data_IF_499450825657
#
_entry.id   IF_499450825657
#
_cell.length_a   1.000
_cell.length_b   1.000
_cell.length_c   1.000
_cell.angle_alpha   90.00
_cell.angle_beta   90.00
_cell.angle_gamma   90.00
#
_symmetry.space_group_name_H-M   'P 1'
#
loop_
_entity.id
_entity.type
_entity.pdbx_description
1 polymer ?
#
# COMPACT_ATOMS: atom_id res chain seq x y z
N UNK A 1 -21.65 -45.47 20.70
CA UNK A 1 -20.09 -45.63 20.15
C UNK A 1 -19.72 -44.62 20.01
N UNK A 2 -18.30 -44.01 20.56
CA UNK A 2 -17.57 -42.74 20.79
C UNK A 2 -17.14 -42.49 19.49
N UNK A 3 -17.08 -41.34 19.16
CA UNK A 3 -16.08 -41.23 17.65
C UNK A 3 -14.60 -41.16 18.31
N UNK A 4 -13.20 -41.60 17.95
CA UNK A 4 -12.18 -42.34 17.99
C UNK A 4 -11.35 -40.85 17.60
N UNK A 5 -10.33 -40.24 18.25
CA UNK A 5 -9.43 -39.00 18.17
C UNK A 5 -8.56 -39.56 17.53
N UNK A 6 -8.27 -39.81 15.96
CA UNK A 6 -6.53 -39.99 15.84
C UNK A 6 -5.53 -38.82 15.65
N UNK A 7 -5.09 -38.86 16.48
CA UNK A 7 -3.39 -37.89 16.70
C UNK A 7 -2.52 -38.27 15.92
N UNK A 8 -2.31 -37.38 14.33
CA UNK A 8 -1.19 -37.68 13.66
C UNK A 8 -0.48 -36.99 13.96
N UNK A 9 1.09 -37.86 14.62
CA UNK A 9 2.24 -37.07 14.24
C UNK A 9 3.27 -36.71 12.88
N UNK A 10 3.65 -35.77 12.89
CA UNK A 10 4.42 -35.73 11.90
C UNK A 10 5.61 -35.43 12.93
N UNK A 11 6.56 -35.70 11.97
CA UNK A 11 8.23 -35.65 12.34
C UNK A 11 9.03 -35.02 10.70
N UNK A 12 9.87 -33.98 11.78
CA UNK A 12 10.96 -33.83 11.29
C UNK A 12 11.79 -34.03 9.85
N UNK A 13 11.78 -32.89 9.15
CA UNK A 13 12.78 -31.75 8.60
C UNK A 13 12.56 -31.06 7.91
N UNK A 14 13.50 -30.13 7.04
CA UNK A 14 14.46 -29.18 7.98
C UNK A 14 14.22 -27.40 7.38
N UNK A 15 15.11 -26.47 7.95
CA UNK A 15 15.35 -25.71 7.93
C UNK A 15 14.48 -24.44 6.82
N UNK A 16 13.23 -23.67 7.24
CA UNK A 16 12.79 -22.54 6.70
C UNK A 16 13.51 -21.63 7.65
N UNK A 17 13.85 -20.85 7.47
CA UNK A 17 14.42 -19.16 7.71
C UNK A 17 12.92 -18.64 8.88
N UNK A 18 13.19 -19.23 10.46
CA UNK A 18 12.32 -18.83 11.09
C UNK A 18 13.19 -16.90 11.26
N UNK A 19 12.72 -15.95 10.47
CA UNK A 19 12.33 -14.79 10.80
C UNK A 19 11.95 -14.78 12.31
N UNK A 20 12.88 -14.19 13.18
CA UNK A 20 12.50 -13.66 14.64
C UNK A 20 11.04 -13.53 14.55
N UNK A 21 9.74 -13.42 15.21
CA UNK A 21 8.86 -12.79 15.44
C UNK A 21 9.07 -11.46 15.60
N UNK A 22 9.12 -10.24 14.50
CA UNK A 22 8.93 -8.93 14.67
C UNK A 22 9.18 -8.78 15.93
N UNK A 23 10.07 -8.34 16.80
CA UNK A 23 9.88 -8.02 18.34
C UNK A 23 8.72 -6.68 18.15
N UNK A 24 7.98 -6.39 18.69
CA UNK A 24 6.75 -5.62 18.72
C UNK A 24 7.97 -4.56 19.29
N UNK A 25 7.86 -3.18 18.28
CA UNK A 25 8.70 -1.96 18.75
C UNK A 25 7.23 -1.32 20.13
N UNK A 26 7.45 -1.32 21.01
CA UNK A 26 6.45 -0.88 21.43
C UNK A 26 6.22 0.97 21.63
N UNK A 27 4.87 1.20 21.40
CA UNK A 27 4.70 2.54 21.08
C UNK A 27 3.85 3.12 22.01
N UNK A 28 3.27 4.16 22.32
CA UNK A 28 2.66 5.16 22.91
C UNK A 28 1.19 5.36 22.40
N UNK A 29 0.26 5.33 23.04
CA UNK A 29 -1.10 5.85 23.19
C UNK A 29 -1.24 7.14 24.06
N UNK A 30 -1.66 8.12 22.86
CA UNK A 30 -2.12 9.03 23.84
C UNK A 30 -3.74 9.33 23.91
N UNK A 31 -4.07 9.05 25.03
CA UNK A 31 -5.57 9.42 25.80
C UNK A 31 -5.90 10.88 25.87
N UNK A 32 -7.09 11.38 25.00
CA UNK A 32 -7.62 13.26 25.72
C UNK A 32 -8.67 12.93 25.19
N UNK A 33 -9.76 13.78 26.00
CA UNK A 33 -11.23 14.52 26.20
C UNK A 33 -11.22 16.08 26.02
N UNK A 34 -11.94 16.24 24.48
CA UNK A 34 -12.61 17.72 24.78
C UNK A 34 -13.45 18.03 25.49
N UNK A 35 -14.07 18.82 26.01
CA UNK A 35 -15.08 19.13 27.08
C UNK A 35 -16.24 19.76 26.61
N UNK A 36 -15.73 20.64 25.45
CA UNK A 36 -16.75 20.75 24.61
C UNK A 36 -17.60 20.26 23.94
N UNK A 37 -16.73 19.28 23.10
CA UNK A 37 -16.95 18.36 22.34
C UNK A 37 -17.66 16.90 23.06
N UNK A 38 -17.26 16.71 23.83
CA UNK A 38 -17.44 15.36 24.10
C UNK A 38 -16.78 13.97 23.79
N UNK A 39 -15.61 14.13 22.66
CA UNK A 39 -15.16 13.71 21.83
C UNK A 39 -13.76 13.32 22.55
N UNK A 40 -13.57 12.03 22.77
CA UNK A 40 -12.46 11.31 23.57
C UNK A 40 -11.63 11.20 22.43
N UNK A 41 -10.12 11.26 22.18
CA UNK A 41 -9.26 10.86 21.40
C UNK A 41 -8.13 10.04 21.73
N UNK A 42 -8.13 9.03 21.02
CA UNK A 42 -6.66 8.02 21.22
C UNK A 42 -6.07 7.91 20.20
N UNK A 43 -4.64 8.46 20.00
CA UNK A 43 -3.49 8.58 18.72
C UNK A 43 -2.87 7.89 18.97
N UNK A 44 -2.10 7.09 17.99
CA UNK A 44 -0.72 6.80 17.65
C UNK A 44 0.64 7.54 17.69
N UNK A 45 2.16 7.28 19.04
CA UNK A 45 2.61 8.37 18.48
C UNK A 45 3.91 7.53 17.58
N UNK A 46 4.28 8.27 17.06
CA UNK A 46 5.15 8.21 15.87
C UNK A 46 6.21 7.01 15.89
N UNK A 47 6.02 5.97 15.19
CA UNK A 47 6.52 4.51 15.16
C UNK A 47 6.16 3.50 15.89
N UNK A 48 4.75 3.44 16.65
CA UNK A 48 3.59 2.82 16.97
C UNK A 48 3.70 0.93 16.37
N UNK A 49 4.59 0.02 16.68
CA UNK A 49 4.82 -0.97 16.46
C UNK A 49 3.05 -1.59 16.28
N UNK A 50 3.55 -3.11 15.97
CA UNK A 50 2.00 -4.12 16.20
C UNK A 50 1.93 -4.70 17.25
N UNK A 51 0.94 -4.62 17.75
CA UNK A 51 0.35 -4.98 18.64
C UNK A 51 0.88 -6.91 19.09
N UNK A 52 1.24 -7.09 20.30
CA UNK A 52 1.41 -8.13 20.40
C UNK A 52 -0.05 -9.16 20.09
N UNK A 53 -0.02 -10.85 19.98
CA UNK A 53 -0.91 -11.52 19.60
C UNK A 53 -2.41 -11.65 20.68
N UNK A 54 -2.30 -11.12 21.72
CA UNK A 54 -2.99 -10.93 22.77
C UNK A 54 -3.26 -9.93 23.48
N UNK A 55 -2.34 -8.44 22.58
CA UNK A 55 -2.57 -7.20 23.38
C UNK A 55 -3.94 -6.62 22.24
N UNK A 56 -4.76 -6.57 23.07
CA UNK A 56 -6.12 -5.36 22.73
C UNK A 56 -5.82 -4.01 23.26
N UNK A 57 -6.51 -2.93 22.89
CA UNK A 57 -7.13 -1.40 23.01
C UNK A 57 -8.46 -1.58 23.41
N UNK A 58 -9.26 -1.46 24.18
CA UNK A 58 -10.37 -1.57 24.87
C UNK A 58 -10.90 -0.19 25.74
N UNK A 59 -12.52 0.33 24.96
CA UNK A 59 -12.65 1.60 25.55
C UNK A 59 -14.12 1.54 25.93
N UNK A 60 -14.46 1.59 27.17
CA UNK A 60 -15.80 1.21 27.86
C UNK A 60 -16.09 3.01 28.28
N UNK A 61 -17.36 2.82 27.91
CA UNK A 61 -18.29 3.93 28.37
C UNK A 61 -18.24 4.07 30.25
N UNK A 62 -17.94 4.90 31.15
CA UNK A 62 -18.92 5.13 32.12
C UNK A 62 -19.68 5.92 32.48
N UNK A 63 -20.73 5.63 33.41
CA UNK A 63 -21.65 6.26 33.55
C UNK A 63 -21.56 7.44 35.06
N UNK A 64 -21.62 8.41 34.82
CA UNK A 64 -21.76 9.58 33.54
C UNK A 64 -21.09 10.05 33.36
N UNK A 65 -20.57 9.91 31.88
CA UNK A 65 -19.85 10.51 30.96
C UNK A 65 -18.66 10.91 31.34
N UNK A 66 -17.87 9.40 31.59
CA UNK A 66 -16.15 8.96 31.53
C UNK A 66 -16.28 8.02 30.30
N UNK A 67 -14.62 7.90 30.01
CA UNK A 67 -14.37 6.51 29.73
C UNK A 67 -12.84 6.08 29.89
N UNK A 68 -13.14 4.55 30.12
CA UNK A 68 -11.97 4.02 30.72
C UNK A 68 -11.19 3.39 29.12
N UNK A 69 -9.83 3.88 29.00
CA UNK A 69 -9.48 3.05 27.72
C UNK A 69 -8.04 2.35 28.28
N UNK A 70 -8.06 1.12 27.99
CA UNK A 70 -7.20 0.30 28.39
C UNK A 70 -6.66 -0.53 27.79
N UNK A 71 -5.21 -1.02 27.75
CA UNK A 71 -4.13 -2.01 27.46
C UNK A 71 -4.66 -3.24 27.95
N UNK A 72 -5.11 -4.23 27.37
CA UNK A 72 -5.60 -5.97 28.08
C UNK A 72 -4.55 -6.53 27.52
N UNK A 73 -4.13 -7.99 28.31
CA UNK A 73 -3.57 -9.04 27.66
C UNK A 73 -2.25 -8.77 27.88
N UNK A 74 -1.20 -9.24 26.91
CA UNK A 74 0.64 -8.35 27.57
C UNK A 74 0.62 -7.37 26.96
N UNK A 75 0.59 -6.12 27.62
CA UNK A 75 0.91 -4.92 26.54
C UNK A 75 2.09 -4.46 26.44
N UNK A 76 2.52 -4.60 25.43
CA UNK A 76 4.20 -4.09 24.73
C UNK A 76 4.23 -2.54 24.58
N UNK A 77 2.63 -2.07 24.30
CA UNK A 77 2.96 -0.54 24.57
C UNK A 77 1.78 -0.10 25.97
N UNK A 78 2.49 1.22 25.79
CA UNK A 78 1.91 2.09 26.63
C UNK A 78 0.70 3.32 26.62
N UNK A 79 0.00 3.69 27.49
CA UNK A 79 -0.97 4.64 27.25
C UNK A 79 -0.54 5.76 28.51
N UNK A 80 -0.93 6.67 27.71
CA UNK A 80 -0.61 8.13 28.24
C UNK A 80 -1.78 8.54 27.86
N UNK A 81 -2.27 9.95 29.59
CA UNK A 81 -2.84 11.20 29.71
C UNK A 81 -2.53 12.02 29.17
N UNK A 82 -3.54 12.49 27.79
CA UNK A 82 -3.36 13.77 27.23
C UNK A 82 -4.36 14.64 28.60
N UNK A 83 -4.79 15.49 27.07
CA UNK A 83 -5.61 16.53 28.53
C UNK A 83 -7.23 16.30 28.71
N UNK A 84 -7.48 16.41 30.10
CA UNK A 84 -8.93 16.04 30.23
C UNK A 84 -9.12 14.51 30.96
N UNK A 85 -7.72 14.08 30.63
CA UNK A 85 -7.75 12.34 30.95
C UNK A 85 -6.68 12.36 32.26
N UNK A 86 -6.93 11.32 33.04
CA UNK A 86 -5.69 10.99 34.06
C UNK A 86 -5.80 9.52 33.78
N UNK A 87 -4.12 9.11 34.11
CA UNK A 87 -3.51 7.91 33.65
C UNK A 87 -3.73 7.19 34.86
N UNK A 88 -4.26 6.18 35.04
CA UNK A 88 -4.41 5.27 36.32
C UNK A 88 -3.18 4.28 36.18
N UNK A 89 -2.71 3.19 35.11
CA UNK A 89 -1.62 2.79 35.30
C UNK A 89 -0.74 2.62 33.67
N UNK A 90 0.13 2.33 33.13
CA UNK A 90 0.61 2.31 31.97
C UNK A 90 0.15 1.84 31.13
N UNK A 91 -1.33 1.22 31.23
CA UNK A 91 -1.99 0.48 30.69
C UNK A 91 -3.73 0.87 30.80
N UNK A 92 -3.40 2.40 31.17
CA UNK A 92 -5.07 2.31 31.78
C UNK A 92 -5.57 3.91 31.68
N UNK A 93 -6.14 4.37 30.94
CA UNK A 93 -6.52 5.88 31.46
C UNK A 93 -7.94 5.78 31.52
N UNK A 94 -7.87 6.78 32.40
CA UNK A 94 -9.88 7.59 32.62
C UNK A 94 -9.91 9.17 31.86
N UNK A 95 -10.49 9.51 31.14
CA UNK A 95 -10.97 10.43 30.93
C UNK A 95 -12.25 10.18 31.08
N UNK A 96 -12.68 11.94 32.01
CA UNK A 96 -14.07 12.01 32.26
C UNK A 96 -14.36 13.66 32.10
N UNK A 97 -15.84 13.95 32.14
CA UNK A 97 -16.34 15.33 32.01
C UNK A 97 -17.00 15.72 33.31
N UNK A 98 -16.60 16.69 33.82
CA UNK A 98 -17.90 17.23 34.91
C UNK A 98 -19.32 17.86 34.23
N UNK A 99 -19.36 17.88 33.03
CA UNK A 99 -20.15 18.81 32.42
C UNK A 99 -21.07 17.19 31.89
N UNK A 100 -22.61 17.85 31.41
CA UNK A 100 -23.16 17.16 30.62
C UNK A 100 -22.88 17.51 29.37
N UNK A 101 -22.49 16.95 28.65
CA UNK A 101 -21.97 16.43 27.03
C UNK A 101 -23.02 16.03 26.22
N UNK A 102 -23.51 16.90 25.26
CA UNK A 102 -24.59 16.53 24.71
C UNK A 102 -24.45 15.44 23.50
N UNK A 103 -23.27 15.00 22.99
CA UNK A 103 -23.43 13.69 22.39
C UNK A 103 -21.84 13.31 22.79
N UNK A 104 -21.59 12.35 23.01
CA UNK A 104 -20.59 11.15 23.37
C UNK A 104 -19.84 10.65 22.80
N UNK A 105 -18.38 10.72 21.51
CA UNK A 105 -17.89 10.29 20.76
C UNK A 105 -16.58 9.72 21.05
N UNK A 106 -16.06 8.88 20.66
CA UNK A 106 -14.76 8.60 20.60
C UNK A 106 -14.13 8.32 19.34
N UNK A 107 -12.54 9.14 18.94
CA UNK A 107 -11.96 8.56 17.86
C UNK A 107 -11.06 7.96 18.06
N UNK A 108 -10.45 7.04 17.14
CA UNK A 108 -9.14 6.66 17.49
C UNK A 108 -8.25 6.15 16.18
N UNK A 109 -7.38 7.17 15.96
CA UNK A 109 -6.35 7.40 15.11
C UNK A 109 -5.07 5.89 15.33
N UNK A 110 -5.12 5.26 14.42
CA UNK A 110 -3.71 4.80 14.30
C UNK A 110 -2.99 4.66 13.17
N UNK A 111 -3.24 5.70 12.33
CA UNK A 111 -3.12 5.57 10.86
C UNK A 111 -1.12 6.01 10.86
N UNK A 112 -0.38 5.88 12.29
CA UNK A 112 1.22 5.88 11.44
C UNK A 112 1.87 4.43 12.87
N UNK A 113 0.34 3.25 12.87
CA UNK A 113 1.31 2.78 13.37
C UNK A 113 1.83 1.26 11.96
N UNK A 114 2.72 0.93 12.48
CA UNK A 114 3.63 0.10 11.25
C UNK A 114 3.44 -1.98 11.83
N UNK A 115 3.27 -2.32 11.03
CA UNK A 115 2.50 -3.70 11.51
C UNK A 115 1.21 -3.87 12.14
N UNK A 116 0.78 -5.14 12.16
CA UNK A 116 -0.35 -5.60 12.18
C UNK A 116 -1.35 -5.32 13.24
N UNK A 117 -1.83 -4.31 13.47
CA UNK A 117 -2.90 -3.69 14.70
C UNK A 117 -3.95 -4.93 15.16
N UNK A 118 -3.81 -5.57 16.22
CA UNK A 118 -4.41 -6.47 17.27
C UNK A 118 -5.30 -5.66 17.90
N UNK A 119 -6.41 -4.79 17.17
CA UNK A 119 -7.89 -4.91 18.12
C UNK A 119 -7.86 -2.94 18.72
N UNK A 120 -9.03 -2.56 18.34
CA UNK A 120 -9.84 -1.50 19.08
C UNK A 120 -11.02 -1.85 19.96
N UNK A 121 -11.50 -2.68 20.83
CA UNK A 121 -12.51 -3.27 20.84
C UNK A 121 -13.39 -1.88 21.84
N UNK A 122 -14.41 -1.56 21.41
CA UNK A 122 -15.20 -0.74 21.77
C UNK A 122 -16.82 -1.91 21.98
N UNK A 123 -16.34 -2.54 23.59
CA UNK A 123 -17.58 -3.23 24.43
C UNK A 123 -18.95 -2.59 23.58
N UNK A 124 -19.34 -4.00 23.14
CA UNK A 124 -20.54 -3.89 22.41
C UNK A 124 -21.78 -3.36 23.32
N UNK A 125 -21.68 -2.88 24.20
CA UNK A 125 -22.42 -1.93 25.45
C UNK A 125 -22.22 -0.49 25.26
N UNK A 126 -21.17 -0.26 24.51
CA UNK A 126 -20.85 1.20 23.95
C UNK A 126 -21.80 1.96 22.75
N UNK A 127 -22.27 2.64 23.52
CA UNK A 127 -23.41 3.70 23.15
C UNK A 127 -22.84 4.56 22.09
N UNK A 128 -21.78 5.91 22.40
CA UNK A 128 -21.20 6.31 21.78
C UNK A 128 -20.95 6.05 20.04
N UNK A 129 -20.76 6.54 19.63
CA UNK A 129 -19.99 6.66 17.86
C UNK A 129 -18.65 6.69 17.99
N UNK A 130 -18.05 5.75 17.27
CA UNK A 130 -16.15 5.53 17.02
C UNK A 130 -16.19 6.05 15.45
N UNK A 131 -15.13 6.42 15.75
CA UNK A 131 -14.16 6.71 14.75
C UNK A 131 -12.84 6.23 14.50
N UNK A 132 -12.81 5.24 13.59
CA UNK A 132 -11.74 4.45 13.96
C UNK A 132 -10.78 4.56 12.05
N UNK A 133 -9.05 4.55 12.35
CA UNK A 133 -8.51 5.02 11.38
C UNK A 133 -7.34 4.28 12.02
N UNK A 134 -7.28 2.90 10.83
CA UNK A 134 -6.27 1.82 11.58
C UNK A 134 -4.56 2.15 10.56
N UNK A 135 -4.40 0.91 11.02
CA UNK A 135 -2.70 1.16 10.67
C UNK A 135 -1.88 0.72 9.28
N UNK A 136 -1.20 -0.03 9.04
CA UNK A 136 -0.76 -0.65 7.95
C UNK A 136 -0.50 -1.91 7.95
N UNK A 137 -1.51 -2.48 8.53
CA UNK A 137 -0.89 -4.34 8.77
C UNK A 137 -2.51 -4.54 8.74
N UNK A 138 -2.55 -6.06 9.31
CA UNK A 138 -4.14 -6.53 9.19
C UNK A 138 -4.38 -5.70 10.57
N UNK A 139 -5.48 -5.52 10.66
CA UNK A 139 -6.25 -5.16 12.03
C UNK A 139 -7.15 -5.40 12.08
N UNK A 140 -7.97 -5.53 13.25
CA UNK A 140 -9.11 -6.59 13.79
C UNK A 140 -10.29 -5.27 14.54
N UNK A 141 -11.48 -4.67 13.96
CA UNK A 141 -12.28 -3.58 14.51
C UNK A 141 -13.52 -4.16 15.09
N UNK A 142 -14.07 -4.06 16.05
CA UNK A 142 -15.66 -4.20 16.31
C UNK A 142 -16.25 -2.61 17.20
N UNK A 143 -17.15 -2.16 16.16
CA UNK A 143 -17.90 -1.09 16.65
C UNK A 143 -18.46 -1.41 17.69
N UNK A 144 -19.18 -0.43 18.05
CA UNK A 144 -20.51 0.01 18.75
C UNK A 144 -21.91 -0.52 18.63
N UNK A 145 -23.08 0.23 19.21
CA UNK A 145 -24.27 0.21 19.25
C UNK A 145 -24.80 1.45 18.72
N UNK A 146 -23.91 2.28 17.86
CA UNK A 146 -23.83 3.73 17.43
C UNK A 146 -23.40 3.71 15.93
N UNK A 147 -24.02 4.31 15.10
CA UNK A 147 -23.49 5.10 13.55
C UNK A 147 -22.14 5.33 13.80
N UNK A 148 -21.22 4.64 13.37
CA UNK A 148 -19.91 4.49 13.28
C UNK A 148 -19.03 4.34 12.14
N UNK A 149 -18.04 4.78 12.56
CA UNK A 149 -16.93 5.16 10.86
C UNK A 149 -15.63 4.66 11.24
N UNK A 150 -15.35 3.52 10.30
CA UNK A 150 -14.34 2.75 10.07
C UNK A 150 -13.50 2.59 9.28
N UNK A 151 -12.02 3.06 8.81
CA UNK A 151 -11.19 2.54 8.01
C UNK A 151 -10.00 1.84 8.21
N UNK A 152 -9.95 0.74 8.08
CA UNK A 152 -9.63 -0.44 8.16
C UNK A 152 -8.10 -0.15 7.61
N UNK A 153 -7.60 0.44 6.48
CA UNK A 153 -6.26 0.94 6.23
C UNK A 153 -5.59 -0.39 5.19
N UNK A 154 -4.19 0.14 5.09
CA UNK A 154 -3.89 -0.97 4.37
C UNK A 154 -3.20 -2.59 5.09
N UNK A 155 -4.07 -3.26 4.91
CA UNK A 155 -3.67 -4.61 5.75
C UNK A 155 -4.78 -5.85 5.06
N UNK A 156 -4.75 -6.80 5.65
CA UNK A 156 -5.98 -7.88 5.02
C UNK A 156 -6.83 -7.84 6.73
N UNK A 157 -7.67 -7.10 6.78
CA UNK A 157 -8.57 -6.16 7.70
C UNK A 157 -9.83 -7.22 8.65
N UNK A 158 -9.64 -7.59 9.10
CA UNK A 158 -11.21 -7.54 10.02
C UNK A 158 -12.24 -7.05 10.89
N UNK A 159 -13.32 -6.42 9.85
CA UNK A 159 -14.01 -4.72 9.99
C UNK A 159 -15.21 -5.57 10.81
N UNK A 160 -15.83 -4.97 11.96
CA UNK A 160 -17.54 -5.46 12.34
C UNK A 160 -18.17 -4.07 12.74
N UNK A 161 -19.18 -3.95 12.27
CA UNK A 161 -19.84 -2.62 12.49
C UNK A 161 -20.63 -2.43 13.76
N UNK A 162 -20.75 -3.56 14.08
CA UNK A 162 -22.02 -3.52 15.32
C UNK A 162 -22.78 -2.67 15.07
N UNK A 163 -24.16 -3.16 15.76
CA UNK A 163 -25.41 -2.21 15.77
C UNK A 163 -25.26 -0.83 15.41
N UNK A 164 -26.23 -0.26 14.12
CA UNK A 164 -25.89 1.26 14.07
C UNK A 164 -26.04 1.08 12.62
N UNK A 165 -26.08 2.96 11.81
CA UNK A 165 -26.07 2.78 10.79
C UNK A 165 -24.53 3.27 10.54
N UNK A 166 -23.29 2.43 10.23
CA UNK A 166 -22.84 2.53 10.48
C UNK A 166 -22.25 2.37 8.88
N UNK A 167 -20.56 3.58 8.78
CA UNK A 167 -19.69 3.88 7.21
C UNK A 167 -18.53 2.67 7.69
N UNK A 168 -18.31 1.76 6.71
CA UNK A 168 -16.97 0.69 6.92
C UNK A 168 -16.43 0.67 5.33
N UNK A 169 -15.13 1.31 5.70
CA UNK A 169 -14.36 0.43 4.55
C UNK A 169 -12.96 -0.24 4.57
N UNK A 170 -12.59 -0.98 4.01
CA UNK A 170 -11.56 -2.36 4.34
C UNK A 170 -10.23 -1.32 3.28
N UNK A 171 -10.12 -0.62 2.56
CA UNK A 171 -8.90 -0.10 1.92
C UNK A 171 -8.60 -0.56 1.22
N UNK A 172 -7.45 -1.53 1.59
CA UNK A 172 -6.73 -2.07 0.72
C UNK A 172 -5.58 -3.72 1.24
N UNK A 173 -6.22 -4.64 0.71
CA UNK A 173 -5.88 -5.91 0.86
C UNK A 173 -7.05 -6.41 1.10
N UNK A 174 -6.86 -8.13 1.25
CA UNK A 174 -8.10 -8.82 1.12
C UNK A 174 -8.96 -9.06 2.32
N UNK A 175 -10.12 -7.90 2.77
CA UNK A 175 -10.69 -7.59 3.80
C UNK A 175 -11.63 -8.60 3.93
N UNK A 176 -12.31 -8.97 5.65
CA UNK A 176 -13.54 -9.10 5.82
C UNK A 176 -14.02 -8.54 6.65
N UNK A 177 -15.36 -7.67 5.94
CA UNK A 177 -16.11 -6.79 6.68
C UNK A 177 -17.45 -7.44 6.87
N UNK A 178 -18.44 -6.92 7.65
CA UNK A 178 -19.49 -7.24 8.90
C UNK A 178 -20.13 -6.34 9.42
N UNK A 179 -21.32 -5.84 8.27
CA UNK A 179 -22.04 -4.54 9.05
C UNK A 179 -22.90 -4.61 9.88
N UNK A 180 -23.04 -5.87 10.57
CA UNK A 180 -24.19 -6.07 11.24
C UNK A 180 -25.58 -5.89 11.39
N UNK A 181 -26.18 -5.37 12.10
CA UNK A 181 -27.37 -4.82 12.44
C UNK A 181 -27.49 -3.30 12.17
N UNK A 182 -27.97 -2.95 10.93
CA UNK A 182 -27.77 -1.77 11.02
C UNK A 182 -28.85 -1.17 9.16
N UNK A 183 -28.55 0.38 9.19
CA UNK A 183 -28.58 0.40 7.05
C UNK A 183 -27.27 1.40 6.99
N UNK A 184 -26.19 0.29 6.72
CA UNK A 184 -25.23 -0.09 6.65
C UNK A 184 -24.43 0.66 5.22
N UNK A 185 -23.65 1.54 5.09
CA UNK A 185 -22.53 1.70 3.76
C UNK A 185 -20.98 1.12 4.53
N UNK A 186 -20.86 -0.30 3.73
CA UNK A 186 -19.63 -1.16 3.39
C UNK A 186 -18.58 -0.64 2.04
N UNK A 187 -17.52 -1.23 2.47
CA UNK A 187 -17.23 -0.86 0.95
C UNK A 187 -15.31 -1.74 1.35
N UNK A 188 -15.73 -2.82 0.50
CA UNK A 188 -14.05 -3.83 0.38
C UNK A 188 -13.05 -3.20 0.78
N UNK A 189 -12.58 -2.57 -0.38
CA UNK A 189 -11.60 -1.82 -1.08
C UNK A 189 -11.00 -2.23 -2.35
N UNK A 190 -9.68 -2.46 -2.45
CA UNK A 190 -8.66 -3.15 -3.08
C UNK A 190 -8.10 -4.57 -2.85
N UNK A 191 -8.03 -5.42 -4.04
CA UNK A 191 -8.02 -6.68 -3.95
C UNK A 191 -9.44 -7.92 -3.25
N UNK A 192 -9.44 -8.63 -2.82
CA UNK A 192 -10.42 -9.65 -2.53
C UNK A 192 -11.14 -9.70 -1.85
N UNK A 193 -12.26 -8.96 -1.20
CA UNK A 193 -12.82 -8.40 -0.26
C UNK A 193 -14.19 -9.49 0.07
N UNK A 194 -14.09 -10.09 1.46
CA UNK A 194 -15.75 -10.35 1.93
C UNK A 194 -16.78 -9.32 2.85
N UNK A 195 -17.76 -8.89 1.84
CA UNK A 195 -18.34 -7.94 2.69
C UNK A 195 -20.19 -8.64 3.41
N UNK A 196 -19.71 -8.59 4.58
CA UNK A 196 -21.77 -8.79 5.05
C UNK A 196 -22.23 -7.54 5.33
N UNK A 197 -23.39 -7.40 4.60
CA UNK A 197 -24.62 -6.24 5.22
C UNK A 197 -25.09 -6.77 6.38
N UNK A 198 -25.56 -7.40 6.29
CA UNK A 198 -26.41 -7.94 7.45
C UNK A 198 -27.76 -7.51 7.84
N UNK A 199 -28.08 -7.23 9.10
CA UNK A 199 -29.71 -6.97 9.00
C UNK A 199 -30.07 -5.43 8.36
N UNK A 200 -30.40 -5.50 6.92
CA UNK A 200 -31.25 -4.07 7.03
C UNK A 200 -31.59 -3.13 5.87
N UNK A 201 -31.21 -2.70 5.25
CA UNK A 201 -30.99 -1.59 4.01
C UNK A 201 -29.55 -1.83 3.75
N UNK A 202 -28.59 -2.10 3.06
CA UNK A 202 -27.50 -1.54 3.50
C UNK A 202 -26.46 -1.20 1.62
N UNK A 203 -25.44 -0.54 1.11
CA UNK A 203 -24.98 -0.17 0.36
C UNK A 203 -23.42 -0.80 0.05
N UNK A 204 -23.53 -2.04 -0.11
CA UNK A 204 -22.23 -2.70 -0.36
C UNK A 204 -21.52 -2.33 -1.70
N UNK A 205 -20.23 -2.04 -1.46
CA UNK A 205 -19.31 -2.14 -2.96
C UNK A 205 -17.86 -2.83 -2.55
N UNK A 206 -17.77 -3.91 -3.52
CA UNK A 206 -16.77 -4.86 -3.05
C UNK A 206 -15.18 -3.83 -3.36
N UNK A 207 -14.88 -3.00 -4.93
CA UNK A 207 -14.14 -2.36 -5.29
C UNK A 207 -13.57 -3.18 -6.27
N UNK A 208 -12.17 -2.86 -6.68
CA UNK A 208 -11.32 -3.58 -7.77
C UNK A 208 -11.23 -5.14 -7.31
N UNK A 209 -11.47 -6.29 -7.12
CA UNK A 209 -10.72 -7.12 -6.70
C UNK A 209 -11.69 -8.64 -7.09
N UNK A 210 -11.86 -9.91 -6.59
CA UNK A 210 -12.55 -10.43 -6.53
C UNK A 210 -13.54 -10.65 -5.44
N UNK A 211 -14.48 -10.29 -5.13
CA UNK A 211 -15.29 -9.50 -4.02
C UNK A 211 -16.29 -10.86 -3.89
N UNK A 212 -16.78 -11.15 -2.44
CA UNK A 212 -17.64 -11.96 -2.26
C UNK A 212 -18.74 -10.81 -1.45
N UNK A 213 -19.96 -10.45 -1.98
CA UNK A 213 -20.67 -9.50 -0.94
C UNK A 213 -22.15 -10.31 -0.68
N UNK A 214 -22.46 -10.54 0.69
CA UNK A 214 -23.74 -11.21 1.03
C UNK A 214 -24.57 -10.30 1.54
N UNK A 215 -25.69 -10.24 1.44
CA UNK A 215 -26.68 -9.34 2.33
C UNK A 215 -27.18 -10.04 3.48
N UNK A 216 -26.83 -11.27 3.69
CA UNK A 216 -27.22 -12.27 4.66
C UNK A 216 -29.18 -12.47 5.36
N UNK A 217 -29.73 -11.17 4.82
CA UNK A 217 -31.46 -11.20 5.52
C UNK A 217 -32.41 -11.26 4.64
N UNK A 218 -31.50 -10.87 3.30
CA UNK A 218 -32.47 -11.09 1.47
C UNK A 218 -33.62 -10.14 1.69
N UNK A 219 -32.97 -9.28 2.40
CA UNK A 219 -33.73 -7.66 1.76
C UNK A 219 -33.22 -6.80 0.87
N UNK A 220 -33.79 -5.96 0.32
CA UNK A 220 -33.46 -5.43 -1.17
C UNK A 220 -32.17 -4.98 -0.74
N UNK A 221 -30.92 -5.08 -0.74
CA UNK A 221 -30.06 -4.37 -0.92
C UNK A 221 -29.19 -3.85 -1.89
N UNK A 222 -28.35 -2.70 -1.56
CA UNK A 222 -28.26 -2.07 -2.90
C UNK A 222 -26.62 -2.23 -3.30
N UNK A 223 -26.04 -2.86 -4.11
CA UNK A 223 -24.83 -3.37 -4.52
C UNK A 223 -24.64 -2.73 -5.85
N UNK A 224 -23.22 -2.03 -5.33
CA UNK A 224 -22.09 -1.18 -6.63
C UNK A 224 -21.09 -2.19 -6.84
N UNK A 225 -21.46 -3.01 -7.87
CA UNK A 225 -20.33 -3.72 -8.43
C UNK A 225 -19.23 -2.72 -9.55
N UNK A 226 -18.42 -2.07 -8.92
CA UNK A 226 -17.63 -1.10 -9.64
C UNK A 226 -16.45 -1.92 -10.93
N UNK A 227 -16.59 -2.97 -10.98
CA UNK A 227 -14.95 -3.97 -11.04
C UNK A 227 -15.46 -4.11 -12.84
N UNK A 228 -14.78 -3.99 -13.62
CA UNK A 228 -14.57 -4.65 -14.90
C UNK A 228 -13.31 -4.78 -15.61
N UNK A 229 -12.47 -5.43 -14.79
CA UNK A 229 -10.84 -5.89 -14.64
C UNK A 229 -11.53 -7.01 -15.44
N UNK A 230 -10.40 -7.12 -16.30
CA UNK A 230 -10.09 -8.27 -17.58
C UNK A 230 -9.72 -9.60 -16.71
N UNK A 231 -10.59 -10.26 -15.74
CA UNK A 231 -10.29 -11.64 -15.09
C UNK A 231 -10.80 -11.50 -13.58
N UNK A 232 -11.79 -11.97 -13.40
CA UNK A 232 -12.32 -12.40 -12.18
C UNK A 232 -13.24 -11.63 -11.14
N UNK A 233 -13.77 -10.76 -11.43
CA UNK A 233 -15.05 -10.12 -10.07
C UNK A 233 -16.08 -10.94 -10.31
N UNK A 234 -16.15 -11.79 -9.90
CA UNK A 234 -17.40 -12.49 -9.41
C UNK A 234 -17.97 -11.99 -8.54
N UNK A 235 -18.86 -11.18 -8.03
CA UNK A 235 -19.81 -10.98 -6.96
C UNK A 235 -21.04 -12.25 -6.69
N UNK A 236 -20.93 -13.09 -5.51
CA UNK A 236 -21.50 -14.41 -5.12
C UNK A 236 -22.68 -13.73 -4.52
N UNK A 237 -23.40 -13.43 -4.92
CA UNK A 237 -24.90 -13.14 -4.22
C UNK A 237 -25.34 -14.63 -3.55
N UNK A 238 -25.35 -14.30 -2.34
CA UNK A 238 -26.54 -15.42 -1.94
C UNK A 238 -28.11 -15.18 -2.38
N UNK A 239 -29.05 -16.14 -1.81
CA UNK A 239 -30.18 -16.46 -2.37
C UNK A 239 -31.27 -15.38 -1.95
N UNK A 240 -31.31 -13.78 -2.59
CA UNK A 240 -32.48 -12.52 -2.27
C UNK A 240 -32.69 -12.47 -3.69
N UNK A 241 -33.61 -11.21 -3.41
CA UNK A 241 -34.13 -10.49 -4.78
C UNK A 241 -33.24 -9.46 -4.90
N UNK A 242 -31.97 -9.60 -5.28
CA UNK A 242 -31.13 -8.61 -5.22
C UNK A 242 -30.97 -7.96 -6.90
N UNK A 243 -30.97 -6.81 -6.80
CA UNK A 243 -31.21 -5.91 -7.90
C UNK A 243 -29.71 -5.06 -7.92
N UNK A 244 -28.69 -5.86 -8.94
CA UNK A 244 -27.30 -5.02 -8.82
C UNK A 244 -27.67 -3.96 -9.70
N UNK A 245 -27.37 -2.63 -9.39
CA UNK A 245 -27.19 -1.44 -10.12
C UNK A 245 -25.92 -2.02 -10.72
N UNK A 246 -26.18 -1.97 -11.97
CA UNK A 246 -25.17 -1.81 -13.54
C UNK A 246 -24.78 -0.54 -12.90
N UNK A 247 -23.42 -0.11 -12.85
CA UNK A 247 -22.76 1.12 -12.59
C UNK A 247 -23.52 1.87 -13.98
N UNK A 248 -24.31 3.13 -14.22
CA UNK A 248 -24.36 3.61 -15.16
C UNK A 248 -22.91 4.95 -15.37
N UNK A 249 -21.81 5.39 -14.82
CA UNK A 249 -21.46 6.10 -14.49
C UNK A 249 -19.78 6.07 -14.52
N UNK A 250 -19.05 5.64 -16.11
CA UNK A 250 -17.97 5.41 -16.30
C UNK A 250 -16.90 6.94 -15.66
N UNK A 251 -15.80 6.99 -15.23
CA UNK A 251 -14.99 7.50 -14.54
C UNK A 251 -13.29 7.69 -15.29
N UNK A 252 -12.83 8.90 -15.68
CA UNK A 252 -11.56 9.12 -15.85
C UNK A 252 -10.45 7.68 -14.71
N UNK A 253 -9.33 6.95 -15.20
CA UNK A 253 -8.76 6.01 -14.69
C UNK A 253 -7.63 6.49 -14.06
N UNK A 254 -6.87 6.08 -12.77
CA UNK A 254 -6.13 6.70 -12.08
C UNK A 254 -4.86 6.52 -12.77
N UNK A 255 -3.41 6.61 -12.16
CA UNK A 255 -2.25 6.71 -12.69
C UNK A 255 -1.74 4.80 -12.62
N UNK A 256 -1.11 4.14 -13.79
CA UNK A 256 -0.39 2.99 -13.66
C UNK A 256 0.34 2.82 -12.51
N UNK A 257 0.71 1.81 -11.93
CA UNK A 257 1.80 1.62 -10.95
C UNK A 257 2.81 0.94 -11.16
N UNK A 258 4.09 1.28 -10.47
CA UNK A 258 5.46 0.19 -10.53
C UNK A 258 6.01 0.33 -11.93
N UNK A 259 5.75 1.76 -12.55
CA UNK A 259 6.70 1.85 -13.85
C UNK A 259 7.98 1.60 -13.79
N UNK A 260 8.53 0.72 -14.34
CA UNK A 260 9.70 0.63 -14.75
C UNK A 260 10.51 0.21 -16.14
N UNK A 261 11.31 0.61 -16.38
CA UNK A 261 12.24 0.82 -17.45
C UNK A 261 13.61 0.02 -17.48
N UNK A 262 13.96 -0.77 -18.74
CA UNK A 262 15.48 -1.44 -19.00
C UNK A 262 15.86 -0.93 -20.12
N UNK A 263 16.80 -0.68 -20.20
CA UNK A 263 17.64 -0.52 -21.93
C UNK A 263 18.39 -1.65 -22.51
N UNK A 264 18.45 -1.65 -23.58
CA UNK A 264 19.15 -2.68 -24.39
C UNK A 264 19.88 -1.46 -25.55
N UNK A 265 20.70 -2.50 -26.22
CA UNK A 265 21.16 -2.42 -27.33
C UNK A 265 20.83 -0.89 -27.89
N UNK A 266 19.77 -1.38 -28.54
CA UNK A 266 18.52 -0.60 -29.21
C UNK A 266 17.83 -0.47 -29.08
N UNK A 267 17.08 -0.93 -27.62
CA UNK A 267 15.74 -1.61 -27.03
C UNK A 267 15.59 -0.72 -25.92
N UNK A 268 14.10 -0.54 -25.36
CA UNK A 268 13.69 -0.07 -24.39
C UNK A 268 12.83 -1.16 -24.18
N UNK A 269 12.88 -1.59 -22.93
CA UNK A 269 10.93 -2.99 -22.20
C UNK A 269 11.17 -2.00 -21.11
N UNK A 270 9.73 -1.80 -21.30
CA UNK A 270 9.08 -0.96 -19.83
C UNK A 270 8.05 -2.17 -19.41
N UNK A 271 7.95 -1.81 -18.22
CA UNK A 271 6.91 -2.77 -17.21
C UNK A 271 5.64 -1.63 -16.48
N UNK A 272 5.37 -2.55 -16.36
CA UNK A 272 4.27 -1.42 -14.85
C UNK A 272 3.40 -2.65 -14.89
N UNK A 273 2.28 -1.94 -13.50
CA UNK A 273 1.26 -2.87 -12.75
C UNK A 273 0.34 -1.99 -13.34
N UNK A 274 -0.84 -2.56 -13.27
CA UNK A 274 -2.41 -1.92 -13.80
C UNK A 274 -2.36 -0.84 -12.69
N UNK A 275 -3.22 0.44 -13.23
CA UNK A 275 -3.63 1.35 -12.11
C UNK A 275 -4.88 1.02 -11.15
N UNK A 276 -4.70 1.36 -9.87
CA UNK A 276 -5.76 0.79 -8.90
C UNK A 276 -7.18 0.97 -8.94
N UNK A 277 -7.55 1.74 -10.60
CA UNK A 277 -9.04 2.29 -11.04
C UNK A 277 -8.80 2.31 -12.31
N UNK A 278 -9.43 1.74 -13.32
CA UNK A 278 -9.72 2.03 -14.86
C UNK A 278 -10.84 2.89 -15.28
N UNK A 279 -11.40 2.83 -13.94
CA UNK A 279 -12.18 4.05 -14.37
C UNK A 279 -14.09 3.66 -14.62
N UNK A 280 -14.48 2.46 -14.42
CA UNK A 280 -15.34 1.11 -14.52
C UNK A 280 -15.45 1.32 -15.93
N UNK A 281 -14.45 1.34 -17.67
CA UNK A 281 -14.45 0.96 -18.64
C UNK A 281 -13.61 0.12 -19.16
N UNK A 282 -14.42 -0.85 -20.00
CA UNK A 282 -14.25 -1.91 -20.90
C UNK A 282 -12.76 -1.59 -21.92
N UNK A 283 -12.85 -0.19 -21.97
CA UNK A 283 -12.04 0.47 -23.12
C UNK A 283 -10.75 1.02 -22.77
N UNK A 284 -10.34 0.43 -21.32
CA UNK A 284 -8.72 0.76 -21.31
C UNK A 284 -7.40 0.62 -21.80
N UNK A 285 -6.63 1.71 -22.10
CA UNK A 285 -5.59 1.59 -22.90
C UNK A 285 -4.52 2.45 -22.11
N UNK A 286 -2.85 2.19 -22.75
CA UNK A 286 -1.93 2.57 -22.05
C UNK A 286 -1.77 3.83 -22.95
N UNK A 287 -1.12 5.33 -22.78
CA UNK A 287 -0.17 5.79 -23.54
C UNK A 287 0.77 6.24 -22.72
N UNK A 288 2.26 5.49 -23.50
CA UNK A 288 3.36 5.42 -22.87
C UNK A 288 4.16 6.84 -23.75
N UNK A 289 4.07 7.92 -23.11
CA UNK A 289 5.56 9.24 -23.82
C UNK A 289 6.87 8.94 -23.23
N UNK A 290 7.54 8.84 -24.45
CA UNK A 290 9.15 8.83 -24.41
C UNK A 290 10.04 10.51 -25.01
N UNK A 291 10.83 10.78 -24.40
CA UNK A 291 11.65 11.80 -24.59
C UNK A 291 12.92 11.33 -25.46
N UNK A 292 13.28 11.79 -26.03
CA UNK A 292 14.41 11.20 -27.27
C UNK A 292 15.87 11.89 -27.26
N UNK A 293 16.86 11.42 -26.62
CA UNK A 293 18.13 12.20 -26.64
C UNK A 293 18.37 13.52 -27.49
N UNK A 294 18.54 14.29 -27.32
CA UNK A 294 18.85 15.85 -28.30
C UNK A 294 17.75 15.86 -28.60
N UNK A 295 16.28 15.51 -28.61
CA UNK A 295 15.21 16.09 -29.52
C UNK A 295 14.78 17.42 -28.55
N UNK A 296 14.54 18.62 -28.84
CA UNK A 296 14.33 19.87 -28.61
C UNK A 296 12.65 20.01 -27.61
N UNK A 297 12.06 20.78 -28.45
CA UNK A 297 10.66 20.47 -27.55
C UNK A 297 9.87 19.66 -28.52
N UNK A 298 9.80 19.16 -29.40
CA UNK A 298 9.01 18.06 -30.64
C UNK A 298 9.23 16.75 -29.04
N UNK A 299 8.20 16.39 -28.39
CA UNK A 299 7.73 14.88 -28.25
C UNK A 299 7.05 14.70 -28.82
N UNK A 300 7.54 13.31 -29.15
CA UNK A 300 7.23 12.39 -30.05
C UNK A 300 5.50 11.84 -29.67
N UNK A 301 4.59 11.80 -30.44
CA UNK A 301 3.49 11.04 -30.30
C UNK A 301 3.27 9.98 -29.20
N UNK A 302 2.66 10.12 -28.19
CA UNK A 302 2.41 8.54 -26.91
C UNK A 302 2.17 7.69 -27.95
N UNK A 303 2.83 6.25 -27.70
CA UNK A 303 2.45 5.26 -27.88
C UNK A 303 1.15 4.88 -26.93
N UNK A 304 0.02 3.79 -28.09
CA UNK A 304 -0.69 3.55 -27.08
C UNK A 304 -1.01 1.63 -27.21
N UNK A 305 -0.95 1.43 -26.43
CA UNK A 305 -1.03 0.15 -25.55
C UNK A 305 -2.18 -0.56 -25.19
N UNK A 306 -2.62 -1.60 -25.53
CA UNK A 306 -4.25 -2.16 -24.80
C UNK A 306 -3.93 -2.00 -23.62
N UNK A 307 -4.89 -1.78 -22.76
CA UNK A 307 -5.38 -1.77 -21.24
C UNK A 307 -4.27 -3.31 -20.57
N UNK A 308 -4.93 -4.71 -21.68
CA UNK A 308 -4.29 -6.33 -20.51
C UNK A 308 -2.55 -6.25 -21.32
N UNK A 309 -2.05 -5.20 -21.45
CA UNK A 309 -0.77 -5.33 -21.72
C UNK A 309 -0.26 -4.88 -19.78
N UNK A 310 0.85 -5.26 -19.81
CA UNK A 310 2.18 -4.52 -18.58
C UNK A 310 3.16 -4.87 -18.92
N UNK A 311 3.47 -5.15 -20.24
CA UNK A 311 5.28 -4.70 -20.45
C UNK A 311 4.74 -4.39 -22.40
N UNK A 312 5.79 -3.36 -22.74
CA UNK A 312 6.06 -2.83 -24.14
C UNK A 312 7.39 -2.76 -24.37
N UNK A 313 7.70 -3.39 -25.84
CA UNK A 313 9.00 -3.11 -25.81
C UNK A 313 9.44 -2.09 -26.72
N UNK A 314 10.34 -0.87 -26.62
CA UNK A 314 10.40 -0.25 -27.87
C UNK A 314 11.74 -1.00 -28.86
N UNK A 315 11.77 -1.44 -30.22
CA UNK A 315 12.58 -1.63 -30.76
C UNK A 315 12.87 -0.82 -32.15
N UNK A 316 14.42 -1.11 -32.63
CA UNK A 316 15.05 -0.25 -33.38
C UNK A 316 15.17 1.09 -32.95
N UNK A 317 15.62 1.27 -31.92
CA UNK A 317 16.05 3.02 -31.35
C UNK A 317 17.01 3.57 -32.10
N UNK A 318 16.77 4.21 -33.32
CA UNK A 318 17.89 4.83 -34.12
C UNK A 318 18.45 5.85 -33.05
N UNK A 319 18.84 6.01 -31.91
CA UNK A 319 19.77 6.76 -30.76
C UNK A 319 19.88 5.92 -29.79
N UNK A 320 21.39 6.12 -29.61
CA UNK A 320 21.98 6.05 -28.04
C UNK A 320 21.72 7.10 -27.23
N UNK A 321 21.60 6.98 -26.20
CA UNK A 321 21.62 7.63 -24.98
C UNK A 321 20.75 7.25 -23.92
N UNK A 322 20.16 9.10 -23.38
CA UNK A 322 19.38 9.02 -22.28
C UNK A 322 17.71 9.06 -22.48
N UNK A 323 17.13 8.02 -22.68
CA UNK A 323 15.66 8.43 -22.38
C UNK A 323 15.07 8.97 -21.18
N UNK A 324 13.80 9.39 -21.13
CA UNK A 324 12.82 9.51 -20.19
C UNK A 324 11.42 8.95 -20.57
N UNK A 325 10.71 7.95 -20.01
CA UNK A 325 9.29 7.37 -19.93
C UNK A 325 8.39 7.83 -18.82
N UNK A 326 7.53 8.54 -19.71
CA UNK A 326 6.25 8.43 -18.37
C UNK A 326 4.91 7.71 -19.03
N UNK A 327 3.96 7.59 -18.14
CA UNK A 327 2.93 6.34 -19.28
C UNK A 327 1.87 7.21 -18.43
N UNK A 328 0.55 7.29 -19.00
CA UNK A 328 -0.57 7.09 -17.70
C UNK A 328 -1.77 6.17 -18.76
N UNK A 329 -3.17 5.81 -18.05
CA UNK A 329 -4.17 5.01 -18.52
C UNK A 329 -5.07 5.94 -19.19
N UNK A 330 -5.61 5.76 -20.01
CA UNK A 330 -6.75 6.03 -20.60
C UNK A 330 -7.78 5.39 -20.79
N UNK A 331 -9.14 6.16 -21.27
CA UNK A 331 -10.39 5.29 -21.04
C UNK A 331 -11.32 6.14 -21.67
N UNK A 332 -12.51 6.00 -22.19
CA UNK A 332 -13.65 6.98 -22.76
C UNK A 332 -14.18 7.99 -22.27
N UNK A 333 -13.63 7.72 -20.73
CA UNK A 333 -13.95 9.34 -19.81
C UNK A 333 -12.73 10.24 -20.00
N UNK A 334 -11.79 9.78 -20.12
CA UNK A 334 -10.94 10.85 -20.12
C UNK A 334 -9.40 9.93 -19.54
N UNK A 335 -8.26 10.95 -19.36
CA UNK A 335 -6.67 10.52 -19.26
C UNK A 335 -6.33 10.52 -18.08
N UNK A 336 -5.77 9.51 -17.39
CA UNK A 336 -4.82 9.51 -16.10
C UNK A 336 -4.15 11.13 -15.81
N UNK A 337 -3.45 11.42 -14.92
CA UNK A 337 -2.10 11.78 -15.16
C UNK A 337 -1.51 11.44 -15.19
N UNK A 338 0.02 11.72 -15.65
CA UNK A 338 1.36 10.85 -16.12
C UNK A 338 2.11 10.66 -14.77
N UNK A 339 2.68 8.87 -15.20
CA UNK A 339 3.55 9.11 -14.01
C UNK A 339 4.48 9.75 -13.67
N UNK A 340 5.76 9.53 -12.68
CA UNK A 340 6.75 10.36 -13.06
C UNK A 340 7.63 9.74 -14.14
N UNK A 341 8.67 10.54 -15.23
CA UNK A 341 9.34 10.14 -15.62
C UNK A 341 10.62 9.26 -15.03
N UNK A 342 10.62 8.08 -15.57
CA UNK A 342 11.68 7.36 -15.40
C UNK A 342 12.88 7.25 -16.66
N UNK A 343 14.03 7.46 -15.93
CA UNK A 343 15.24 7.52 -16.68
C UNK A 343 15.94 6.48 -17.37
N UNK A 344 16.09 5.82 -19.08
CA UNK A 344 16.65 4.63 -19.12
C UNK A 344 17.82 5.48 -20.10
N UNK A 345 18.50 4.40 -19.80
CA UNK A 345 20.09 4.35 -21.03
C UNK A 345 19.93 3.39 -22.05
N UNK A 346 19.82 4.10 -23.26
CA UNK A 346 20.03 2.67 -24.18
C UNK A 346 21.44 3.16 -24.77
N UNK A 347 21.86 1.43 -25.11
CA UNK A 347 23.33 1.41 -25.90
C UNK A 347 24.17 1.19 -25.56
N UNK A 348 25.09 0.33 -26.20
CA UNK A 348 26.25 -1.36 -25.83
C UNK A 348 27.00 -0.63 -25.21
N UNK A 349 27.45 -1.72 -24.76
CA UNK A 349 28.68 -1.46 -23.58
C UNK A 349 29.98 -0.69 -24.11
N UNK A 350 30.66 0.50 -23.85
CA UNK A 350 31.42 0.93 -24.32
C UNK A 350 32.45 0.27 -24.95
N UNK A 351 32.91 1.23 -26.18
CA UNK A 351 34.00 -0.14 -26.68
C UNK A 351 35.42 0.51 -25.42
N UNK A 352 36.28 -1.02 -25.71
CA UNK A 352 37.15 -1.06 -24.98
C UNK A 352 38.22 0.15 -25.48
N UNK A 353 39.09 1.44 -24.64
CA UNK A 353 39.69 1.82 -25.32
C UNK A 353 40.44 1.99 -26.62
N UNK A 354 40.86 2.31 -27.91
CA UNK A 354 41.04 1.72 -29.08
C UNK A 354 42.71 2.69 -28.97
N UNK A 355 43.70 1.38 -28.85
CA UNK A 355 45.22 2.03 -29.37
C UNK A 355 45.91 2.65 -28.28
N UNK A 356 46.60 2.38 -27.37
CA UNK A 356 47.68 3.04 -26.32
C UNK A 356 48.34 3.99 -27.75
N UNK A 357 48.08 5.38 -27.87
CA UNK A 357 49.35 6.05 -28.78
C UNK A 357 50.47 6.72 -28.54
N UNK A 358 50.73 6.97 -27.50
CA UNK A 358 52.31 6.92 -26.50
C UNK A 358 52.14 6.86 -25.19
N UNK A 359 53.56 6.06 -24.71
CA UNK A 359 54.06 6.27 -23.50
C UNK A 359 55.46 6.64 -23.24
N UNK A 360 54.79 7.67 -22.17
CA UNK A 360 56.37 8.20 -22.15
C UNK A 360 56.62 8.26 -20.67
N UNK A 361 58.00 7.53 -20.54
CA UNK A 361 58.20 7.14 -19.21
C UNK A 361 58.96 8.11 -18.65
N UNK A 362 59.45 8.40 -17.55
CA UNK A 362 60.32 9.41 -16.56
C UNK A 362 60.45 7.97 -15.12
N UNK A 363 61.71 9.04 -14.64
CA UNK A 363 62.08 8.56 -13.13
C UNK A 363 60.75 8.37 -12.47
N UNK A 364 59.86 7.56 -12.69
CA UNK A 364 58.70 7.17 -11.34
C UNK A 364 57.63 7.83 -11.81
N UNK A 365 57.49 8.31 -13.10
CA UNK A 365 55.82 8.32 -13.99
C UNK A 365 56.05 7.97 -14.96
N UNK A 366 55.07 7.19 -15.46
CA UNK A 366 54.23 6.90 -17.24
C UNK A 366 53.12 7.87 -16.92
N UNK A 367 53.07 8.53 -18.59
CA UNK A 367 52.64 8.80 -19.16
C UNK A 367 51.53 8.80 -20.13
N UNK A 368 50.39 8.26 -20.21
CA UNK A 368 49.97 7.16 -21.14
C UNK A 368 48.76 8.49 -21.95
N UNK A 369 48.51 7.58 -23.05
CA UNK A 369 47.74 8.32 -24.32
C UNK A 369 47.34 7.42 -25.12
N UNK A 370 45.73 7.25 -25.29
CA UNK A 370 44.66 6.50 -25.91
C UNK A 370 44.19 6.96 -26.83
N UNK A 371 43.35 6.46 -28.16
CA UNK A 371 42.41 7.02 -28.30
C UNK A 371 40.85 6.62 -27.77
N UNK A 372 40.20 7.53 -27.23
CA UNK A 372 39.01 7.41 -26.59
C UNK A 372 38.06 6.70 -27.15
N UNK A 373 37.33 5.81 -26.53
CA UNK A 373 36.27 5.23 -27.00
C UNK A 373 35.64 6.10 -27.95
N UNK A 374 35.15 5.39 -28.93
CA UNK A 374 34.52 5.87 -29.45
C UNK A 374 32.85 5.89 -29.46
N UNK A 375 32.27 6.75 -28.68
CA UNK A 375 30.84 6.73 -28.95
C UNK A 375 30.49 8.18 -28.58
N UNK A 376 29.38 8.05 -30.11
CA UNK A 376 27.96 9.55 -29.87
C UNK A 376 27.37 9.55 -28.45
N UNK A 377 28.19 10.69 -27.92
CA UNK A 377 27.44 11.34 -26.83
C UNK A 377 27.31 10.72 -25.85
N UNK A 378 27.77 9.81 -24.80
CA UNK A 378 27.44 9.65 -23.54
C UNK A 378 27.91 10.27 -22.92
N UNK A 379 27.59 11.25 -21.04
CA UNK A 379 27.74 12.08 -20.23
C UNK A 379 28.67 10.76 -19.56
N UNK A 380 30.18 11.31 -19.66
CA UNK A 380 31.21 10.33 -18.43
C UNK A 380 30.92 9.14 -18.68
N UNK A 381 32.53 8.73 -18.88
CA UNK A 381 32.79 7.31 -18.45
C UNK A 381 34.25 7.39 -17.84
N UNK A 382 34.38 6.59 -16.71
CA UNK A 382 35.28 5.94 -16.12
C UNK A 382 36.43 4.76 -16.40
N UNK A 383 37.85 5.40 -16.71
CA UNK A 383 38.63 4.24 -16.71
C UNK A 383 39.69 3.87 -16.18
N UNK A 384 39.09 2.78 -15.77
CA UNK A 384 39.95 1.88 -14.97
C UNK A 384 41.12 1.00 -15.42
N UNK A 385 42.73 1.54 -15.11
CA UNK A 385 44.00 1.42 -15.21
C UNK A 385 43.96 0.36 -14.25
N UNK A 386 45.02 -0.34 -15.15
CA UNK A 386 45.99 -1.84 -13.49
C UNK A 386 46.80 -1.46 -14.37
N UNK A 387 48.20 -1.78 -13.61
CA UNK A 387 49.82 -1.95 -13.90
C UNK A 387 50.48 -2.91 -13.40
N UNK A 388 50.97 -3.48 -14.15
CA UNK A 388 51.75 -5.12 -14.23
C UNK A 388 53.46 -4.93 -13.93
N UNK A 389 54.19 -5.20 -12.84
CA UNK A 389 55.39 -4.87 -12.97
C UNK A 389 56.18 -6.64 -13.89
N UNK A 390 56.94 -6.02 -14.99
CA UNK A 390 57.41 -7.21 -15.16
C UNK A 390 58.12 -8.28 -14.49
N UNK A 391 58.72 -7.94 -13.45
CA UNK A 391 58.85 -8.99 -12.68
C UNK A 391 58.31 -9.74 -11.55
N UNK A 392 57.19 -8.86 -11.19
CA UNK A 392 55.77 -9.26 -10.50
C UNK A 392 55.10 -10.42 -11.10
N UNK A 393 54.58 -11.25 -10.40
CA UNK A 393 53.59 -12.61 -11.10
C UNK A 393 52.12 -11.50 -11.30
N UNK A 394 51.73 -10.76 -9.98
CA UNK A 394 50.61 -10.52 -10.06
C UNK A 394 50.01 -9.06 -10.03
N UNK A 395 49.48 -8.55 -11.04
CA UNK A 395 48.90 -7.37 -11.05
C UNK A 395 48.61 -6.19 -9.95
N UNK A 396 48.93 -4.43 -10.01
CA UNK A 396 48.70 -4.08 -9.06
C UNK A 396 47.01 -3.75 -8.86
N UNK A 397 46.66 -2.80 -7.81
CA UNK A 397 44.92 -3.12 -7.85
C UNK A 397 44.41 -1.48 -8.87
N UNK A 398 43.57 -2.27 -9.06
CA UNK A 398 42.77 -1.40 -10.29
C UNK A 398 42.86 0.06 -9.91
N UNK A 399 42.89 0.91 -10.75
CA UNK A 399 42.77 2.66 -10.39
C UNK A 399 42.12 3.12 -11.27
N UNK A 400 40.84 3.66 -10.39
CA UNK A 400 39.83 4.48 -11.54
C UNK A 400 40.44 5.68 -11.63
N UNK A 401 40.03 6.14 -12.68
CA UNK A 401 40.44 7.55 -13.33
C UNK A 401 39.12 8.19 -13.55
N UNK A 402 38.67 9.58 -12.48
CA UNK A 402 37.63 10.38 -13.17
C UNK A 402 37.32 10.88 -14.79
N UNK A 403 35.93 11.02 -15.17
CA UNK A 403 36.24 10.99 -16.33
C UNK A 403 36.85 12.36 -17.10
N UNK A 404 37.66 12.50 -18.18
CA UNK A 404 37.67 13.35 -18.82
C UNK A 404 36.73 14.45 -19.62
N UNK A 405 36.84 15.77 -18.68
CA UNK A 405 35.37 16.70 -19.29
C UNK A 405 35.86 16.67 -20.79
#
# INVERSE_FOLDING_TARGET
MRPVTVVLSAALLPTAFLAAPAQASGGTLTASMNLETGLATVVASSGFGAFAEDEELQIKSETPGGYTISLVGTPTHTLTAGANCIARTSTSVVCSSVMVVPKLAVSVDLSTATGPTTTAIVDGAFTPALTFTGGSGADYVQGGSAADEILGGPGDDDLFGGPGDDKISGDAGGDNIDGEEGNDSVGGGADNDSVVGGEGFDSMTGGPGVDELDSEDGLQDTYVNCDNAPGLGKIEFDKGLDIPYDCPVVLPPTVPRDLTAAGGKDSITVSWAPPSFDGNSQQLTYEIAYKVPGAGANVPKPIVVPGTETSYTFNDLAKTGLYYISMRSVNEKGASASTPAVPVVVGGAPSPPQSISSVYISRGKATLSWVEPMQEKTPKYEVALRVKDKRNVNWLAWASLPGLQ
#
